data_IF_275287474793
#
_entry.id   IF_275287474793
#
_cell.length_a   1.000
_cell.length_b   1.000
_cell.length_c   1.000
_cell.angle_alpha   90.00
_cell.angle_beta   90.00
_cell.angle_gamma   90.00
#
_symmetry.space_group_name_H-M   'P 1'
#
loop_
_entity.id
_entity.type
_entity.pdbx_description
1 polymer ?
#
# COMPACT_ATOMS: atom_id res chain seq x y z
N UNK A 1 -11.26 -4.63 -19.37
CA UNK A 1 -11.48 -6.11 -20.27
C UNK A 1 -10.68 -6.83 -20.49
N UNK A 2 -10.75 -7.69 -20.02
CA UNK A 2 -9.85 -9.06 -19.71
C UNK A 2 -10.46 -10.16 -21.00
N UNK A 3 -10.49 -9.60 -21.79
CA UNK A 3 -11.31 -10.37 -23.39
C UNK A 3 -9.72 -10.84 -24.29
N UNK A 4 -8.80 -10.95 -23.74
CA UNK A 4 -7.83 -11.47 -24.85
C UNK A 4 -7.42 -13.07 -24.43
N UNK A 5 -7.92 -14.11 -26.05
CA UNK A 5 -7.24 -15.41 -25.61
C UNK A 5 -5.64 -15.57 -25.22
N UNK A 6 -5.47 -16.31 -24.35
CA UNK A 6 -4.07 -16.77 -23.64
C UNK A 6 -4.17 -17.19 -24.48
N UNK A 7 -2.68 -17.62 -25.48
CA UNK A 7 -2.21 -18.90 -25.88
C UNK A 7 -1.52 -20.01 -24.90
N UNK A 8 -1.67 -20.81 -25.63
CA UNK A 8 -0.91 -22.05 -24.96
C UNK A 8 0.36 -22.02 -24.35
N UNK A 9 1.47 -21.23 -24.94
CA UNK A 9 2.32 -21.05 -24.44
C UNK A 9 2.66 -20.02 -23.83
N UNK A 10 1.92 -18.96 -23.69
CA UNK A 10 1.50 -17.90 -22.59
C UNK A 10 1.69 -18.86 -21.13
N UNK A 11 0.45 -19.37 -21.40
CA UNK A 11 0.10 -20.17 -19.92
C UNK A 11 0.75 -21.18 -19.26
N UNK A 12 1.60 -21.99 -20.18
CA UNK A 12 2.92 -22.67 -19.99
C UNK A 12 4.09 -22.06 -19.66
N UNK A 13 4.22 -21.00 -20.19
CA UNK A 13 4.82 -19.73 -19.91
C UNK A 13 4.94 -19.92 -17.69
N UNK A 14 3.70 -18.80 -17.81
CA UNK A 14 2.87 -18.62 -16.23
C UNK A 14 3.23 -20.23 -15.54
N UNK A 15 2.88 -21.36 -15.71
CA UNK A 15 2.88 -22.50 -15.19
C UNK A 15 4.38 -22.44 -14.66
N UNK A 16 4.93 -22.53 -15.56
CA UNK A 16 6.83 -22.67 -15.23
C UNK A 16 7.10 -21.93 -14.40
N UNK A 17 6.80 -20.33 -14.36
CA UNK A 17 7.47 -19.59 -13.70
C UNK A 17 6.78 -19.16 -12.33
N UNK A 18 5.35 -20.23 -12.00
CA UNK A 18 4.57 -20.20 -10.64
C UNK A 18 5.49 -21.45 -10.21
N UNK A 19 6.13 -22.40 -10.68
CA UNK A 19 6.39 -23.62 -9.88
C UNK A 19 7.85 -23.25 -9.66
N UNK A 20 8.65 -22.38 -9.79
CA UNK A 20 9.48 -21.63 -8.92
C UNK A 20 9.48 -21.09 -8.20
N UNK A 21 8.37 -20.31 -7.78
CA UNK A 21 8.55 -19.34 -6.89
C UNK A 21 7.40 -19.54 -5.51
N UNK A 22 8.59 -19.24 -4.10
CA UNK A 22 7.69 -19.89 -3.06
C UNK A 22 6.29 -18.91 -2.71
N UNK A 23 6.06 -17.78 -3.68
CA UNK A 23 5.08 -16.92 -2.95
C UNK A 23 3.99 -17.65 -3.62
N UNK A 24 4.27 -18.40 -4.79
CA UNK A 24 3.07 -19.05 -5.70
C UNK A 24 2.55 -19.90 -4.50
N UNK A 25 2.39 -20.60 -3.39
CA UNK A 25 2.32 -21.57 -1.97
C UNK A 25 0.97 -20.81 -2.07
N UNK A 26 -0.52 -21.88 -2.27
CA UNK A 26 -1.22 -21.64 -1.66
C UNK A 26 -2.09 -20.37 -2.20
N UNK A 27 -1.49 -19.44 -3.85
CA UNK A 27 -1.89 -18.41 -3.98
C UNK A 27 -3.21 -18.78 -5.00
N UNK A 28 -4.31 -18.13 -4.99
CA UNK A 28 -5.12 -18.24 -6.49
C UNK A 28 -4.66 -16.56 -7.67
N UNK A 29 -4.37 -16.86 -8.30
CA UNK A 29 -4.59 -16.00 -9.79
C UNK A 29 -4.64 -16.12 -10.87
N UNK A 30 -5.32 -14.75 -11.19
CA UNK A 30 -5.50 -15.31 -13.20
C UNK A 30 -4.15 -14.29 -13.66
N UNK A 31 -4.28 -15.24 -14.94
CA UNK A 31 -3.42 -15.12 -15.89
C UNK A 31 -3.96 -14.29 -17.18
N UNK A 32 -3.88 -13.08 -17.74
CA UNK A 32 -4.11 -12.66 -18.79
C UNK A 32 -3.26 -11.71 -19.87
N UNK A 33 -3.67 -11.95 -20.67
CA UNK A 33 -2.50 -11.26 -22.13
C UNK A 33 -2.24 -9.72 -21.77
N UNK A 34 -0.98 -9.25 -22.06
CA UNK A 34 -0.83 -7.58 -22.27
C UNK A 34 -0.53 -7.55 -23.44
N UNK A 35 -0.63 -6.39 -23.51
CA UNK A 35 -0.40 -5.42 -24.36
C UNK A 35 0.96 -5.63 -25.21
N UNK A 36 1.82 -6.20 -24.72
CA UNK A 36 2.86 -6.48 -25.17
C UNK A 36 3.52 -7.46 -25.70
N UNK A 37 3.67 -7.53 -26.87
CA UNK A 37 4.37 -8.52 -27.78
C UNK A 37 5.73 -9.18 -27.58
N UNK A 38 6.53 -8.69 -26.42
CA UNK A 38 7.38 -9.44 -26.25
C UNK A 38 7.59 -10.56 -24.88
N UNK A 39 7.69 -11.58 -24.81
CA UNK A 39 7.54 -12.51 -23.64
C UNK A 39 8.64 -11.34 -22.25
N UNK A 40 8.26 -11.15 -21.36
CA UNK A 40 8.47 -10.39 -20.06
C UNK A 40 10.12 -11.17 -20.15
N UNK A 41 11.48 -10.25 -19.61
CA UNK A 41 12.26 -10.96 -18.98
C UNK A 41 11.74 -11.46 -17.92
N UNK A 42 13.02 -12.42 -17.14
CA UNK A 42 12.77 -12.78 -15.58
C UNK A 42 12.56 -11.52 -14.69
N UNK A 43 13.25 -10.47 -14.67
CA UNK A 43 13.03 -9.25 -14.20
C UNK A 43 11.45 -8.49 -14.52
N UNK A 44 10.93 -8.97 -15.40
CA UNK A 44 9.27 -8.41 -15.32
C UNK A 44 8.62 -9.17 -14.46
N UNK A 45 8.75 -10.82 -15.18
CA UNK A 45 8.06 -11.54 -14.14
C UNK A 45 8.20 -11.45 -12.86
N UNK A 46 8.90 -11.08 -12.27
CA UNK A 46 9.14 -11.22 -10.49
C UNK A 46 8.55 -9.89 -10.53
N UNK A 47 8.36 -8.74 -10.89
CA UNK A 47 7.50 -7.97 -10.63
C UNK A 47 6.04 -7.96 -11.05
N UNK A 48 5.81 -8.94 -11.99
CA UNK A 48 4.06 -8.43 -12.39
C UNK A 48 3.73 -9.43 -11.14
N UNK A 49 4.34 -10.76 -10.75
CA UNK A 49 3.89 -11.74 -10.17
C UNK A 49 3.68 -11.79 -8.44
N UNK A 50 4.54 -10.25 -7.62
CA UNK A 50 4.34 -9.70 -6.88
C UNK A 50 2.95 -9.01 -6.75
N UNK A 51 2.35 -8.92 -7.90
CA UNK A 51 1.03 -7.74 -7.86
C UNK A 51 -0.24 -8.71 -7.87
N UNK A 52 0.24 -10.34 -8.29
CA UNK A 52 -0.79 -11.32 -8.03
C UNK A 52 -1.00 -12.07 -6.77
N UNK A 53 -0.26 -12.45 -5.87
CA UNK A 53 0.43 -13.15 -4.81
C UNK A 53 0.89 -12.10 -4.03
N UNK A 54 1.37 -11.25 -4.24
CA UNK A 54 1.98 -10.46 -3.04
C UNK A 54 1.14 -9.77 -1.85
N UNK A 55 1.74 -9.16 -1.25
CA UNK A 55 0.63 -7.72 0.05
C UNK A 55 0.87 -6.85 -1.26
N UNK A 56 0.97 -6.39 -2.33
CA UNK A 56 0.75 -5.61 -3.03
C UNK A 56 -0.49 -5.29 -3.29
N UNK A 57 -1.26 -4.08 -3.22
CA UNK A 57 -2.33 -3.17 -3.27
C UNK A 57 -2.97 -2.60 -4.52
N UNK A 58 -1.76 -1.61 -5.03
CA UNK A 58 -1.38 -0.39 -5.67
C UNK A 58 -0.35 -0.13 -6.56
N UNK A 59 -0.32 0.47 -7.50
CA UNK A 59 0.96 0.73 -8.22
C UNK A 59 0.87 1.55 -9.30
N UNK A 60 1.50 2.95 -9.36
CA UNK A 60 0.93 3.99 -10.47
C UNK A 60 2.70 4.27 -11.01
N UNK A 61 2.66 4.37 -12.35
CA UNK A 61 4.14 5.06 -12.65
C UNK A 61 4.09 6.61 -12.62
N UNK A 62 5.08 6.63 -12.12
CA UNK A 62 5.84 8.50 -11.93
C UNK A 62 5.73 9.00 -12.82
N UNK A 63 6.34 10.46 -13.40
CA UNK A 63 6.57 11.07 -14.08
C UNK A 63 7.63 11.85 -13.76
N UNK A 64 7.41 12.70 -12.33
CA UNK A 64 8.05 13.55 -12.23
C UNK A 64 9.88 12.86 -11.59
N UNK A 65 9.74 11.90 -11.39
CA UNK A 65 11.14 10.98 -11.04
C UNK A 65 11.04 10.53 -9.56
N UNK A 66 11.87 10.24 -9.23
CA UNK A 66 11.83 9.29 -7.69
C UNK A 66 11.53 10.40 -6.64
N UNK A 67 13.11 11.45 -6.44
CA UNK A 67 13.30 12.13 -5.15
C UNK A 67 12.09 13.31 -5.10
N UNK A 68 11.46 14.04 -6.16
CA UNK A 68 10.74 14.92 -6.19
C UNK A 68 8.97 13.85 -5.64
N UNK A 69 8.80 12.94 -6.12
CA UNK A 69 7.66 12.07 -5.56
C UNK A 69 7.96 11.68 -3.93
N UNK A 70 9.07 11.30 -3.37
CA UNK A 70 9.33 10.83 -2.04
C UNK A 70 9.34 12.32 -1.22
N UNK A 71 9.61 13.17 -1.83
CA UNK A 71 9.38 14.18 -1.04
C UNK A 71 7.66 14.91 -0.65
N UNK A 72 7.28 14.93 -2.28
CA UNK A 72 5.90 14.78 -2.12
C UNK A 72 5.07 14.03 -1.09
N UNK A 73 6.00 12.65 -1.24
CA UNK A 73 4.47 11.59 -0.70
C UNK A 73 4.88 11.78 0.94
N UNK A 74 5.75 12.08 1.85
CA UNK A 74 6.31 12.64 2.51
C UNK A 74 5.23 13.39 3.10
N UNK A 75 4.91 14.45 2.51
CA UNK A 75 4.28 16.05 2.89
C UNK A 75 3.01 15.57 2.86
N UNK A 76 2.52 14.52 1.96
CA UNK A 76 0.71 14.35 1.61
C UNK A 76 0.44 13.26 2.97
N UNK A 77 1.68 12.56 3.36
CA UNK A 77 1.29 11.50 4.30
C UNK A 77 1.12 12.60 5.66
N UNK A 78 1.92 13.11 5.93
CA UNK A 78 1.90 14.01 7.45
C UNK A 78 0.31 14.88 7.42
N UNK A 79 -0.18 14.84 5.45
CA UNK A 79 -1.54 15.65 6.08
C UNK A 79 -2.16 14.79 6.15
N UNK A 80 -2.13 13.47 6.32
CA UNK A 80 -3.39 12.42 7.23
C UNK A 80 -3.45 12.48 8.58
N UNK A 81 -2.65 13.25 9.17
CA UNK A 81 -2.05 13.12 10.62
C UNK A 81 -3.28 14.49 11.53
N UNK A 82 -3.50 15.06 10.40
CA UNK A 82 -4.83 16.05 10.82
C UNK A 82 -5.73 15.69 10.89
N UNK A 83 -6.76 16.49 11.67
CA UNK A 83 -8.68 16.22 12.28
C UNK A 83 -9.07 16.60 10.77
N UNK A 84 -9.88 15.56 10.48
CA UNK A 84 -10.86 15.92 9.06
C UNK A 84 -10.12 15.47 7.59
N UNK A 85 -9.14 14.60 7.94
CA UNK A 85 -8.23 13.60 6.68
C UNK A 85 -9.46 12.98 6.34
N UNK A 86 -10.77 12.56 6.90
CA UNK A 86 -11.38 11.96 5.89
C UNK A 86 -10.99 10.32 6.36
N UNK A 87 -9.92 9.72 7.35
CA UNK A 87 -9.64 8.38 7.90
C UNK A 87 -10.70 8.54 8.62
N UNK A 88 -11.49 7.48 9.32
CA UNK A 88 -12.08 6.91 10.38
C UNK A 88 -11.27 6.08 11.19
N UNK A 89 -10.04 5.75 11.09
CA UNK A 89 -8.96 5.11 11.72
C UNK A 89 -7.90 5.94 11.96
N UNK A 90 -7.21 6.62 13.17
CA UNK A 90 -5.96 6.67 13.30
C UNK A 90 -4.74 6.38 12.50
N UNK A 91 -3.59 6.94 12.07
CA UNK A 91 -2.70 6.86 11.56
C UNK A 91 -1.57 6.80 11.93
N UNK A 92 -0.30 6.66 12.45
CA UNK A 92 1.48 6.80 12.00
C UNK A 92 1.77 6.60 11.24
N UNK A 93 2.53 8.01 10.84
CA UNK A 93 3.42 8.15 10.24
C UNK A 93 4.69 7.69 10.43
N UNK A 94 5.40 6.63 9.68
CA UNK A 94 6.95 6.72 9.81
C UNK A 94 7.41 6.85 8.48
N UNK A 95 8.36 7.87 8.82
CA UNK A 95 9.28 7.92 7.32
C UNK A 95 10.18 6.67 7.06
N UNK A 96 10.40 6.29 5.75
CA UNK A 96 11.55 5.51 5.02
C UNK A 96 12.08 6.44 4.27
N UNK A 97 13.56 5.40 3.81
CA UNK A 97 14.11 6.32 2.54
C UNK A 97 14.11 5.55 1.53
N UNK A 98 13.25 4.83 1.14
CA UNK A 98 12.27 5.13 -0.15
C UNK A 98 10.76 5.35 -0.21
N UNK A 99 10.53 5.83 1.27
CA UNK A 99 9.30 6.24 0.87
C UNK A 99 8.25 5.89 2.36
N UNK A 100 7.04 5.81 3.02
CA UNK A 100 6.33 5.93 3.99
C UNK A 100 5.56 4.65 4.17
N UNK A 101 5.59 4.37 5.89
CA UNK A 101 4.91 3.74 6.42
C UNK A 101 3.59 4.10 7.34
N UNK A 102 2.35 3.83 6.97
CA UNK A 102 1.24 4.01 7.78
C UNK A 102 0.95 3.09 8.78
N UNK A 103 0.61 3.18 9.82
CA UNK A 103 0.48 2.18 10.80
C UNK A 103 -1.13 2.72 11.12
N UNK A 104 -1.95 1.64 11.34
CA UNK A 104 -3.23 1.93 11.68
C UNK A 104 -3.27 1.19 12.68
N UNK A 105 -3.37 2.86 13.58
CA UNK A 105 -3.46 2.70 15.19
C UNK A 105 -5.37 2.15 15.88
N UNK A 106 -4.92 1.20 16.51
CA UNK A 106 -6.26 0.66 17.25
C UNK A 106 -6.63 1.00 17.94
N UNK A 107 -7.79 2.17 17.89
CA UNK A 107 -8.42 2.47 19.00
C UNK A 107 -9.53 1.76 19.87
N UNK A 108 -8.95 0.64 20.51
CA UNK A 108 -9.32 -0.30 21.51
C UNK A 108 -10.10 0.71 22.87
N UNK A 109 -10.63 1.50 22.28
CA UNK A 109 -12.06 1.87 23.48
C UNK A 109 -13.30 1.10 22.71
N UNK A 110 -13.27 0.02 23.50
CA UNK A 110 -14.58 -0.53 24.03
C UNK A 110 -15.71 0.44 23.92
N UNK A 111 -17.00 0.41 23.02
CA UNK A 111 -18.30 0.92 23.09
C UNK A 111 -18.62 1.75 24.70
N UNK A 112 -17.68 2.41 25.32
CA UNK A 112 -18.16 3.07 26.22
C UNK A 112 -19.57 4.16 25.88
N UNK A 113 -20.86 4.20 26.57
CA UNK A 113 -21.35 5.21 25.98
C UNK A 113 -21.51 6.39 26.28
N UNK A 114 -20.31 6.97 26.05
CA UNK A 114 -19.60 8.31 26.39
C UNK A 114 -19.54 9.34 25.21
N UNK A 115 -20.17 9.94 24.75
CA UNK A 115 -20.05 10.77 23.25
C UNK A 115 -18.65 11.33 23.31
N UNK A 116 -17.36 11.06 23.07
CA UNK A 116 -16.13 10.90 23.15
C UNK A 116 -16.11 11.85 21.18
N UNK A 117 -16.07 13.50 21.65
CA UNK A 117 -16.07 13.62 20.34
C UNK A 117 -14.99 13.42 18.78
N UNK A 118 -14.37 13.42 17.91
CA UNK A 118 -13.98 13.02 16.96
C UNK A 118 -12.22 13.17 17.24
N UNK A 119 -12.12 14.86 17.95
CA UNK A 119 -11.30 15.12 17.96
C UNK A 119 -10.25 14.87 19.24
N UNK A 120 -10.92 14.37 20.22
CA UNK A 120 -10.35 13.46 21.64
C UNK A 120 -9.77 12.32 21.05
N UNK A 121 -10.62 11.30 20.08
CA UNK A 121 -10.21 10.41 19.68
C UNK A 121 -8.86 10.64 18.99
N UNK A 122 -8.17 11.18 17.72
CA UNK A 122 -7.45 12.18 17.44
C UNK A 122 -6.42 11.99 18.12
N UNK A 123 -6.64 12.82 19.24
CA UNK A 123 -5.52 13.47 20.45
C UNK A 123 -5.12 12.47 21.04
N UNK A 124 -5.64 11.21 21.97
CA UNK A 124 -5.71 10.25 22.21
C UNK A 124 -4.39 9.09 21.02
N UNK A 125 -4.93 9.17 20.16
CA UNK A 125 -4.60 8.08 19.11
C UNK A 125 -2.92 9.04 18.77
N UNK A 126 -2.84 10.09 18.67
CA UNK A 126 -1.52 10.44 18.43
C UNK A 126 -0.81 10.98 19.82
N UNK A 127 -0.77 11.21 20.89
CA UNK A 127 -0.57 10.69 22.16
C UNK A 127 0.07 8.79 22.31
N UNK A 128 -0.87 8.53 21.95
CA UNK A 128 -0.71 6.80 22.19
C UNK A 128 0.38 6.55 20.96
N UNK A 129 0.55 7.50 19.68
CA UNK A 129 1.51 7.00 18.79
C UNK A 129 2.92 7.64 18.83
N UNK A 130 3.17 8.31 19.68
CA UNK A 130 3.83 9.47 20.28
C UNK A 130 4.37 8.24 21.38
N UNK A 131 3.84 7.94 22.42
CA UNK A 131 4.29 6.61 23.24
C UNK A 131 4.61 5.41 23.05
N UNK A 132 3.88 4.99 21.97
CA UNK A 132 4.53 4.18 20.68
C UNK A 132 6.04 4.01 20.61
N UNK A 133 6.28 5.31 19.86
CA UNK A 133 7.55 5.53 19.25
C UNK A 133 8.54 5.69 20.43
N UNK A 134 7.85 5.88 21.74
CA UNK A 134 9.07 5.84 22.79
C UNK A 134 8.99 4.60 23.17
N UNK A 135 8.80 3.45 22.84
CA UNK A 135 8.73 1.65 23.15
C UNK A 135 7.91 1.14 23.73
N UNK A 136 6.54 1.73 23.43
CA UNK A 136 5.81 0.67 24.11
C UNK A 136 5.27 0.60 23.17
N UNK A 137 5.40 -1.02 22.59
CA UNK A 137 4.54 -1.66 21.38
C UNK A 137 3.35 -2.05 22.03
N UNK A 138 1.95 -1.09 21.09
CA UNK A 138 1.26 -1.65 21.46
C UNK A 138 0.70 -2.14 19.65
N UNK A 139 0.15 -3.27 19.50
CA UNK A 139 0.02 -4.18 18.59
C UNK A 139 -0.34 -2.96 17.39
N UNK A 140 0.18 -3.06 16.27
CA UNK A 140 -0.56 -2.48 15.12
C UNK A 140 -1.62 -3.30 14.70
N UNK A 141 -2.57 -2.79 14.37
CA UNK A 141 -4.12 -3.26 13.52
C UNK A 141 -3.34 -3.62 12.01
N UNK A 142 -2.09 -3.45 11.54
CA UNK A 142 -1.33 -3.75 10.12
C UNK A 142 -0.65 -2.08 9.90
N UNK A 143 -0.31 -2.41 8.49
CA UNK A 143 0.05 -0.94 7.82
C UNK A 143 0.02 -1.38 6.35
N UNK A 144 0.45 0.22 5.94
CA UNK A 144 0.46 0.37 4.31
C UNK A 144 1.56 0.37 4.37
N UNK A 145 3.13 -0.17 3.52
CA UNK A 145 3.91 0.46 3.23
C UNK A 145 3.86 1.00 1.58
N UNK A 146 4.07 2.65 1.76
CA UNK A 146 4.48 3.37 0.54
C UNK A 146 5.66 3.60 0.07
N UNK A 147 6.29 2.66 -1.13
CA UNK A 147 6.89 2.71 -1.85
C UNK A 147 7.44 3.52 -2.94
N UNK A 148 8.47 4.27 -3.33
CA UNK A 148 9.08 5.31 -4.38
C UNK A 148 9.93 4.67 -4.87
N UNK A 149 9.98 3.94 -6.51
CA UNK A 149 11.00 3.22 -6.84
C UNK A 149 11.47 3.21 -7.95
N UNK A 150 13.04 3.56 -8.36
CA UNK A 150 13.45 3.73 -9.52
C UNK A 150 13.38 2.37 -10.86
N UNK A 151 13.59 1.55 -10.21
CA UNK A 151 13.72 0.43 -11.13
C UNK A 151 12.55 -0.71 -10.96
N UNK A 152 12.08 -1.44 -11.88
CA UNK A 152 12.97 -1.41 -12.93
C UNK A 152 12.11 -0.42 -14.18
N UNK A 153 11.76 0.44 -13.65
CA UNK A 153 11.10 1.98 -13.67
C UNK A 153 10.45 3.12 -13.05
N UNK A 154 10.56 4.00 -13.03
CA UNK A 154 9.98 5.06 -12.23
C UNK A 154 8.84 4.54 -11.68
N UNK A 155 8.05 4.41 -10.43
CA UNK A 155 6.91 4.10 -9.91
C UNK A 155 7.25 4.35 -8.22
N UNK A 156 5.35 4.40 -8.21
CA UNK A 156 5.04 3.93 -6.70
C UNK A 156 4.44 2.94 -6.58
N UNK A 157 4.59 2.32 -5.78
CA UNK A 157 4.08 1.04 -4.65
C UNK A 157 3.47 1.13 -3.58
N UNK A 158 2.07 0.49 -3.32
CA UNK A 158 1.33 0.21 -2.05
C UNK A 158 1.12 -1.28 -1.59
N UNK A 159 2.00 -1.40 -0.76
CA UNK A 159 1.45 -3.26 0.04
C UNK A 159 1.55 -3.48 1.42
N UNK A 160 0.59 -4.08 1.84
CA UNK A 160 0.24 -4.26 2.89
C UNK A 160 1.40 -4.77 3.79
N UNK A 161 1.77 -4.18 4.95
CA UNK A 161 2.51 -4.49 5.82
C UNK A 161 2.12 -4.62 6.96
N UNK A 162 3.30 -5.35 7.90
CA UNK A 162 3.04 -5.89 9.35
C UNK A 162 1.83 -7.03 9.63
N UNK A 163 1.64 -7.96 8.57
CA UNK A 163 0.02 -8.77 8.88
C UNK A 163 0.80 -9.67 9.38
N UNK A 164 0.67 -9.70 10.95
CA UNK A 164 0.60 -11.11 11.46
C UNK A 164 -0.60 -11.46 11.58
N UNK A 165 -0.29 -12.77 12.02
CA UNK A 165 -1.72 -13.93 12.16
C UNK A 165 -2.74 -12.98 13.19
N UNK A 166 -4.07 -12.89 12.81
CA UNK A 166 -5.34 -11.89 13.50
C UNK A 166 -5.19 -10.33 13.27
N UNK A 167 -3.87 -9.96 12.47
CA UNK A 167 -3.81 -8.59 11.93
C UNK A 167 -4.93 -8.57 11.04
N UNK A 168 -6.21 -7.72 11.00
CA UNK A 168 -6.96 -7.20 10.03
C UNK A 168 -6.75 -5.44 9.14
N UNK A 169 -6.42 -5.14 8.57
CA UNK A 169 -6.62 -3.87 7.92
C UNK A 169 -7.87 -3.79 7.45
N UNK A 170 -8.66 -2.83 7.59
CA UNK A 170 -9.90 -2.31 7.67
C UNK A 170 -10.03 -2.13 6.47
N UNK A 171 -10.73 -2.43 5.35
CA UNK A 171 -10.56 -2.49 3.84
C UNK A 171 -11.07 -0.86 3.71
N UNK A 172 -12.55 -0.47 4.80
CA UNK A 172 -12.97 0.64 4.63
C UNK A 172 -11.65 1.72 4.23
N UNK A 173 -10.65 1.80 5.03
CA UNK A 173 -9.34 2.59 5.48
C UNK A 173 -8.47 2.44 4.60
N UNK A 174 -8.18 1.24 4.02
CA UNK A 174 -7.21 0.93 2.71
C UNK A 174 -7.46 1.83 1.87
N UNK A 175 -8.84 1.51 1.40
CA UNK A 175 -9.85 2.32 0.01
C UNK A 175 -9.92 3.78 0.25
N UNK A 176 -9.84 4.02 1.39
CA UNK A 176 -9.75 5.71 1.62
C UNK A 176 -8.24 6.40 1.38
N UNK A 177 -7.09 5.60 1.99
CA UNK A 177 -6.18 5.80 1.63
C UNK A 177 -5.45 5.88 0.02
N UNK A 178 -6.16 4.53 -0.37
CA UNK A 178 -5.67 4.50 -1.82
C UNK A 178 -6.41 5.57 -2.79
N UNK A 179 -7.48 5.61 -2.44
CA UNK A 179 -8.54 6.88 -3.18
C UNK A 179 -7.92 8.13 -3.25
N UNK A 180 -7.42 8.44 -1.70
CA UNK A 180 -6.70 9.65 -1.26
C UNK A 180 -5.20 10.06 -2.50
N UNK A 181 -4.38 8.74 -2.14
CA UNK A 181 -3.35 8.72 -2.63
C UNK A 181 -3.20 9.16 -3.91
N UNK A 182 -4.06 7.99 -4.82
CA UNK A 182 -4.62 8.23 -6.40
C UNK A 182 -4.31 9.83 -6.91
N UNK A 183 -5.79 10.37 -6.22
CA UNK A 183 -6.26 11.84 -6.27
C UNK A 183 -5.08 12.43 -6.37
N UNK A 184 -4.00 12.60 -4.97
CA UNK A 184 -3.10 13.46 -4.68
C UNK A 184 -2.05 13.35 -5.62
N UNK A 185 -1.79 12.03 -6.05
CA UNK A 185 -0.35 11.81 -6.98
C UNK A 185 -1.06 12.21 -8.28
N UNK A 186 -2.05 11.94 -9.04
CA UNK A 186 -2.33 12.76 -10.13
C UNK A 186 -2.54 14.13 -10.07
N UNK A 187 -2.72 14.74 -8.93
CA UNK A 187 -2.35 16.58 -8.64
C UNK A 187 -1.31 16.85 -8.66
N UNK A 188 -0.58 15.93 -8.00
CA UNK A 188 1.10 16.24 -7.84
C UNK A 188 1.41 16.40 -9.67
N UNK A 189 1.22 14.85 -10.55
CA UNK A 189 1.99 15.18 -11.43
C UNK A 189 1.47 16.18 -12.87
N UNK A 190 -0.03 16.35 -12.29
CA UNK A 190 -0.37 17.45 -13.24
C UNK A 190 -0.23 19.05 -13.07
N UNK A 191 0.13 19.45 -12.24
CA UNK A 191 0.50 21.33 -11.08
C UNK A 191 1.74 21.16 -12.06
N UNK A 192 1.43 21.25 -13.59
CA UNK A 192 2.84 21.42 -14.49
C UNK A 192 2.70 23.13 -14.82
#
# INVERSE_FOLDING_TARGET
>A
AISGELGASAAAAALLQTLGRNEAVNATFGVAAGDSAAPGTPTAWDDEFLKLVGPEIWRAPIARGVAPTQSWLSQWALGLLRPGSGLTTPVQVLELRDGVLLRFISTAVGYSDEEETTDDKWQAAAEKAAAQARGQQATPDGALRIIVEALPSARMRVCRAEMSEGVRVKEMSEAAVLSKLQKGLLAFEKGR
#
